data_IF_292251970371
#
_entry.id   IF_292251970371
#
_cell.length_a   1.000
_cell.length_b   1.000
_cell.length_c   1.000
_cell.angle_alpha   90.00
_cell.angle_beta   90.00
_cell.angle_gamma   90.00
#
_symmetry.space_group_name_H-M   'P 1'
#
loop_
_entity.id
_entity.type
_entity.pdbx_description
1 polymer ?
#
# COMPACT_ATOMS: atom_id res chain seq x y z
N UNK A 1 -57.44 16.41 4.73
CA UNK A 1 -56.53 17.65 5.40
C UNK A 1 -55.77 16.76 6.67
N UNK A 2 -54.42 16.45 6.08
CA UNK A 2 -53.11 17.48 5.85
C UNK A 2 -51.76 16.24 4.03
N UNK A 3 -51.88 16.98 3.48
CA UNK A 3 -50.25 16.22 3.03
C UNK A 3 -49.15 16.75 3.50
N UNK A 4 -48.68 15.30 4.00
CA UNK A 4 -47.19 15.65 3.76
C UNK A 4 -46.78 15.45 3.04
N UNK A 5 -46.45 16.73 2.83
CA UNK A 5 -45.51 17.08 1.34
C UNK A 5 -43.63 16.19 1.32
N UNK A 6 -44.24 15.13 0.19
CA UNK A 6 -43.05 14.73 -0.12
C UNK A 6 -42.06 15.80 -0.29
N UNK A 7 -41.07 16.11 0.29
CA UNK A 7 -39.62 16.75 -0.05
C UNK A 7 -39.34 16.19 -1.36
N UNK A 8 -39.00 16.88 -2.54
CA UNK A 8 -38.21 17.52 -3.04
C UNK A 8 -36.70 16.90 -2.76
N UNK A 9 -36.14 15.36 -3.11
CA UNK A 9 -34.58 15.12 -3.09
C UNK A 9 -34.13 15.70 -3.84
N UNK A 10 -33.39 16.76 -3.56
CA UNK A 10 -32.57 17.40 -4.31
C UNK A 10 -31.81 16.54 -4.91
N UNK A 11 -32.18 15.86 -6.15
CA UNK A 11 -31.08 15.59 -7.48
C UNK A 11 -30.00 16.27 -7.36
N UNK A 12 -29.04 17.08 -6.30
CA UNK A 12 -27.63 17.52 -6.80
C UNK A 12 -26.21 16.50 -7.59
N UNK A 13 -27.35 15.75 -8.34
CA UNK A 13 -26.47 15.18 -9.76
C UNK A 13 -25.05 15.92 -9.85
N UNK A 14 -24.70 16.94 -10.05
CA UNK A 14 -23.87 17.91 -9.64
C UNK A 14 -22.62 17.18 -9.41
N UNK A 15 -22.17 16.64 -9.82
CA UNK A 15 -20.56 16.27 -10.64
C UNK A 15 -19.76 17.34 -9.77
N UNK A 16 -19.56 16.59 -8.94
CA UNK A 16 -17.99 17.13 -8.16
C UNK A 16 -17.35 16.29 -8.23
N UNK A 17 -15.94 17.20 -9.50
CA UNK A 17 -14.52 16.04 -9.87
C UNK A 17 -13.96 16.54 -8.05
N UNK A 18 -12.86 15.29 -7.67
CA UNK A 18 -12.01 15.07 -6.63
C UNK A 18 -10.81 16.63 -6.67
N UNK A 19 -11.55 17.79 -6.23
CA UNK A 19 -11.12 19.49 -5.90
C UNK A 19 -9.86 19.15 -5.04
N UNK A 20 -10.44 18.43 -3.75
CA UNK A 20 -9.92 18.57 -2.73
C UNK A 20 -8.64 17.48 -2.52
N UNK A 21 -8.79 16.37 -3.17
CA UNK A 21 -7.72 15.42 -3.25
C UNK A 21 -6.22 16.71 -4.16
N UNK A 22 -6.82 17.16 -5.57
CA UNK A 22 -6.15 17.59 -6.27
C UNK A 22 -5.35 19.21 -5.46
N UNK A 23 -5.94 19.89 -4.36
CA UNK A 23 -5.62 20.82 -3.26
C UNK A 23 -4.66 19.96 -2.47
N UNK A 24 -4.82 18.82 -1.85
CA UNK A 24 -4.03 18.47 -1.06
C UNK A 24 -2.80 17.80 -1.33
N UNK A 25 -3.07 17.39 -2.92
CA UNK A 25 -1.71 17.02 -3.63
C UNK A 25 -0.73 18.05 -3.86
N UNK A 26 -1.07 19.23 -3.47
CA UNK A 26 0.26 20.62 -3.94
C UNK A 26 0.49 20.45 -3.04
N UNK A 27 0.47 20.39 -1.61
CA UNK A 27 1.27 20.37 -0.57
C UNK A 27 2.45 19.20 -0.62
N UNK A 28 2.14 17.86 -0.62
CA UNK A 28 3.34 16.78 -0.97
C UNK A 28 3.75 17.43 -2.31
N UNK A 29 3.30 18.00 -3.01
CA UNK A 29 4.18 18.34 -4.21
C UNK A 29 5.45 19.63 -3.96
N UNK A 30 5.04 20.33 -3.30
CA UNK A 30 5.98 21.01 -3.14
C UNK A 30 7.14 20.99 -1.89
N UNK A 31 6.42 19.92 -1.07
CA UNK A 31 7.58 19.30 0.45
C UNK A 31 8.58 18.38 -0.78
N UNK A 32 8.57 17.60 -1.56
CA UNK A 32 8.86 16.64 -2.29
C UNK A 32 9.94 17.68 -2.93
N UNK A 33 9.47 18.84 -3.73
CA UNK A 33 10.09 19.44 -4.79
C UNK A 33 11.47 20.08 -4.18
N UNK A 34 11.18 20.51 -3.12
CA UNK A 34 11.75 21.16 -1.79
C UNK A 34 12.87 20.37 -0.86
N UNK A 35 12.61 19.36 -0.90
CA UNK A 35 13.40 18.10 -0.56
C UNK A 35 14.55 17.74 -1.57
N UNK A 36 14.18 17.56 -2.41
CA UNK A 36 14.99 16.73 -4.05
C UNK A 36 16.04 17.83 -4.17
N UNK A 37 15.42 19.48 -4.29
CA UNK A 37 16.61 19.95 -4.53
C UNK A 37 17.29 20.50 -3.49
N UNK A 38 16.84 20.57 -2.00
CA UNK A 38 17.70 20.59 -1.06
C UNK A 38 18.81 19.65 -1.27
N UNK A 39 18.72 18.18 -1.32
CA UNK A 39 19.36 17.14 -1.76
C UNK A 39 20.24 17.25 -2.88
N UNK A 40 20.10 17.61 -3.92
CA UNK A 40 20.98 17.89 -4.79
C UNK A 40 21.32 19.35 -4.67
N UNK A 41 21.69 20.36 -4.00
CA UNK A 41 22.49 21.12 -3.56
C UNK A 41 23.55 20.79 -2.54
N UNK A 42 22.86 19.91 -1.70
CA UNK A 42 23.71 19.26 -0.17
C UNK A 42 24.79 18.69 -0.89
N UNK A 43 24.88 17.89 -2.41
CA UNK A 43 25.41 17.45 -2.91
C UNK A 43 26.90 18.55 -3.39
N UNK A 44 26.96 19.14 -3.79
CA UNK A 44 27.55 20.32 -4.03
C UNK A 44 28.46 21.02 -3.27
N UNK A 45 29.45 21.48 -4.04
CA UNK A 45 31.00 22.07 -2.75
C UNK A 45 30.51 23.52 -2.66
N UNK A 46 30.37 23.34 -1.13
CA UNK A 46 29.92 24.74 -0.09
C UNK A 46 30.34 26.00 -0.59
N UNK A 47 31.53 25.42 -1.62
CA UNK A 47 31.89 27.24 -2.05
C UNK A 47 31.59 27.32 -3.59
N UNK A 48 30.44 27.07 -4.10
CA UNK A 48 30.06 27.35 -5.36
C UNK A 48 29.32 28.36 -5.40
N UNK A 49 29.30 29.09 -5.93
CA UNK A 49 28.52 30.33 -5.78
C UNK A 49 27.10 29.96 -6.30
N UNK A 50 25.98 30.40 -5.86
CA UNK A 50 24.51 29.86 -5.99
C UNK A 50 24.09 30.68 -7.47
N UNK A 51 24.92 30.30 -8.74
CA UNK A 51 24.62 30.49 -10.32
C UNK A 51 23.73 29.90 -10.55
N UNK A 52 22.41 30.00 -11.26
CA UNK A 52 21.38 30.16 -11.58
C UNK A 52 21.63 28.57 -13.12
N UNK A 53 23.28 28.32 -13.31
CA UNK A 53 23.52 27.26 -14.05
C UNK A 53 23.98 26.20 -13.43
N UNK A 54 24.04 26.38 -11.91
CA UNK A 54 24.42 25.16 -10.72
C UNK A 54 23.60 24.76 -10.50
N UNK A 55 22.08 25.46 -10.55
CA UNK A 55 20.88 25.06 -10.18
C UNK A 55 20.81 23.27 -10.84
N UNK A 56 20.06 22.75 -9.95
CA UNK A 56 19.87 21.25 -10.46
C UNK A 56 19.10 21.15 -12.03
N UNK A 57 20.23 20.18 -12.63
CA UNK A 57 19.48 20.22 -14.05
C UNK A 57 18.27 19.66 -13.60
N UNK A 58 17.41 19.58 -15.05
CA UNK A 58 16.00 18.77 -14.78
C UNK A 58 16.54 17.45 -14.22
N UNK A 59 17.43 16.68 -15.19
CA UNK A 59 17.94 15.40 -14.46
C UNK A 59 18.02 14.93 -13.47
N UNK A 60 18.50 15.99 -12.40
CA UNK A 60 18.69 15.42 -11.17
C UNK A 60 16.80 15.53 -10.70
N UNK A 61 16.09 16.40 -11.02
CA UNK A 61 14.66 16.07 -10.68
C UNK A 61 13.66 15.17 -11.38
N UNK A 62 14.08 14.36 -12.05
CA UNK A 62 13.47 13.57 -13.27
C UNK A 62 12.63 12.41 -11.97
N UNK A 63 13.39 11.50 -11.24
CA UNK A 63 12.58 10.84 -10.43
C UNK A 63 11.49 11.56 -9.71
N UNK A 64 11.77 13.07 -8.84
CA UNK A 64 10.22 13.34 -8.35
C UNK A 64 9.42 13.71 -9.34
N UNK A 65 10.06 14.45 -10.91
CA UNK A 65 8.70 14.50 -11.55
C UNK A 65 8.03 13.33 -12.31
N UNK A 66 8.69 12.24 -12.54
CA UNK A 66 8.30 11.16 -12.26
C UNK A 66 7.24 10.38 -11.47
N UNK A 67 7.22 10.68 -9.97
CA UNK A 67 6.97 10.30 -9.23
C UNK A 67 5.07 11.43 -9.11
N UNK A 68 5.68 12.33 -9.24
CA UNK A 68 4.11 13.52 -9.61
C UNK A 68 3.26 13.64 -10.23
N UNK A 69 3.63 12.85 -11.74
CA UNK A 69 3.21 12.52 -13.02
C UNK A 69 2.26 11.33 -12.88
N UNK A 70 2.54 10.44 -12.08
CA UNK A 70 2.23 9.22 -11.41
C UNK A 70 1.02 9.43 -10.29
N UNK A 71 1.33 10.07 -9.72
CA UNK A 71 0.44 10.64 -8.47
C UNK A 71 -0.80 11.60 -9.25
N UNK A 72 -0.88 12.23 -9.98
CA UNK A 72 -1.53 12.65 -10.73
C UNK A 72 -2.53 12.57 -11.67
N UNK A 73 -1.78 10.74 -12.70
CA UNK A 73 -2.41 10.06 -13.39
C UNK A 73 -3.26 9.29 -12.53
N UNK A 74 -2.83 8.96 -11.59
CA UNK A 74 -3.83 7.63 -10.13
C UNK A 74 -4.60 8.77 -9.71
N UNK A 75 -4.52 9.61 -9.78
CA UNK A 75 -5.78 10.94 -9.13
C UNK A 75 -6.69 10.81 -10.32
N UNK A 76 -6.23 10.76 -11.52
CA UNK A 76 -7.13 11.19 -12.35
C UNK A 76 -8.37 9.74 -13.11
N UNK A 77 -7.14 8.66 -12.70
CA UNK A 77 -7.97 7.49 -12.78
C UNK A 77 -8.90 7.21 -11.65
N UNK A 78 -8.57 7.62 -10.52
CA UNK A 78 -9.44 7.23 -9.37
C UNK A 78 -10.29 8.57 -9.22
N UNK A 79 -10.98 10.10 -9.98
CA UNK A 79 -11.59 10.78 -9.90
C UNK A 79 -12.78 10.32 -11.22
N UNK A 80 -12.33 9.53 -12.34
CA UNK A 80 -13.05 8.96 -13.69
C UNK A 80 -13.91 7.93 -12.78
N UNK A 81 -13.70 7.10 -12.51
CA UNK A 81 -13.55 5.47 -12.34
C UNK A 81 -14.38 5.49 -10.75
N UNK A 82 -13.29 5.99 -9.69
CA UNK A 82 -13.89 5.60 -8.12
C UNK A 82 -14.10 7.03 -7.68
N UNK A 83 -15.28 7.63 -8.10
CA UNK A 83 -15.44 8.75 -7.43
C UNK A 83 -16.17 8.93 -5.86
N UNK A 84 -16.54 8.00 -5.54
CA UNK A 84 -17.06 7.60 -3.88
C UNK A 84 -15.70 7.23 -2.72
N UNK A 85 -14.37 7.18 -3.56
CA UNK A 85 -12.97 6.79 -2.91
C UNK A 85 -12.93 7.66 -1.93
N UNK A 86 -12.20 7.56 -0.95
CA UNK A 86 -11.52 8.40 0.32
C UNK A 86 -10.22 9.53 -0.42
N UNK A 87 -10.44 10.66 -0.60
CA UNK A 87 -9.72 11.57 -1.06
C UNK A 87 -8.52 12.32 -0.60
N UNK A 88 -8.30 11.74 1.06
CA UNK A 88 -7.06 12.02 1.77
C UNK A 88 -6.41 10.93 1.97
N UNK A 89 -6.76 9.85 1.54
CA UNK A 89 -5.32 8.70 1.53
C UNK A 89 -4.43 8.77 0.01
N UNK A 90 -4.70 9.46 -1.01
CA UNK A 90 -3.99 9.17 -1.98
C UNK A 90 -2.63 10.34 -1.57
N UNK A 91 -3.27 11.72 -1.10
CA UNK A 91 -1.96 12.38 -0.85
C UNK A 91 -1.14 12.49 0.63
N UNK A 92 -1.47 11.03 1.49
CA UNK A 92 -1.04 10.97 2.71
C UNK A 92 -0.38 9.97 1.90
N UNK A 93 -0.29 8.98 1.27
CA UNK A 93 0.59 7.83 0.93
C UNK A 93 1.04 8.55 -0.43
N UNK A 94 1.02 9.04 -1.28
CA UNK A 94 2.13 9.65 -1.87
C UNK A 94 3.27 10.56 -1.33
N UNK A 95 3.17 11.42 -0.30
CA UNK A 95 3.64 12.13 0.62
C UNK A 95 4.85 11.19 0.92
N UNK A 96 4.35 10.18 1.93
CA UNK A 96 5.19 9.13 3.00
C UNK A 96 6.24 8.38 2.18
N UNK A 97 5.45 8.07 0.69
CA UNK A 97 6.05 7.46 -0.32
C UNK A 97 7.43 7.77 -1.12
N UNK A 98 6.97 8.86 -1.37
CA UNK A 98 7.81 10.05 -1.92
C UNK A 98 8.89 10.56 -0.61
N UNK A 99 8.70 10.84 0.35
CA UNK A 99 9.89 10.53 1.46
C UNK A 99 10.63 9.19 1.32
N UNK A 100 10.14 8.19 1.12
CA UNK A 100 10.94 6.86 0.94
C UNK A 100 11.54 7.30 0.07
N UNK A 101 11.31 7.25 -1.33
CA UNK A 101 12.19 7.66 -2.25
C UNK A 101 13.10 8.80 -1.97
N UNK A 102 13.07 9.63 -1.28
CA UNK A 102 14.09 11.07 -1.20
C UNK A 102 15.09 10.12 0.34
N UNK A 103 14.73 9.24 0.98
CA UNK A 103 15.71 8.86 1.82
C UNK A 103 16.21 7.45 1.04
N UNK A 104 16.07 6.83 0.26
CA UNK A 104 16.46 5.90 -0.66
C UNK A 104 17.67 6.40 -1.64
N UNK A 105 17.12 7.77 -2.16
CA UNK A 105 17.96 8.37 -3.25
C UNK A 105 19.27 9.12 -2.40
N UNK A 106 19.28 9.54 -0.97
CA UNK A 106 20.51 9.84 -0.22
C UNK A 106 21.14 8.72 0.71
N UNK A 107 20.44 7.62 0.96
CA UNK A 107 21.46 6.51 1.74
C UNK A 107 21.73 5.53 0.61
N UNK A 108 21.20 5.46 -0.48
CA UNK A 108 21.60 4.73 -1.67
C UNK A 108 23.01 4.80 -2.08
N UNK A 109 24.14 5.71 -1.70
CA UNK A 109 25.43 5.38 -1.95
C UNK A 109 26.08 4.89 -1.02
N UNK A 110 25.81 4.83 0.26
CA UNK A 110 26.22 4.54 1.54
C UNK A 110 26.06 2.26 1.44
N UNK A 111 25.45 2.07 0.80
CA UNK A 111 24.86 0.73 0.88
C UNK A 111 25.72 -0.23 0.39
N UNK A 112 25.99 -1.42 0.35
CA UNK A 112 26.45 -2.36 -0.84
C UNK A 112 25.61 -2.67 -1.63
N UNK A 113 25.76 -2.82 -2.49
CA UNK A 113 24.85 -2.90 -3.86
C UNK A 113 24.25 -4.46 -4.42
N UNK A 114 23.42 -5.21 -3.73
CA UNK A 114 23.48 -6.60 -4.41
C UNK A 114 22.88 -6.49 -5.33
N UNK A 115 23.68 -7.75 -6.67
CA UNK A 115 23.89 -7.70 -7.58
C UNK A 115 22.75 -7.35 -8.65
N UNK A 116 22.40 -6.11 -9.72
CA UNK A 116 21.18 -6.23 -10.19
C UNK A 116 21.70 -5.59 -11.77
N UNK A 117 20.36 -4.84 -12.68
CA UNK A 117 20.92 -3.58 -13.24
C UNK A 117 20.48 -2.60 -13.56
N UNK A 118 20.28 -2.45 -12.15
CA UNK A 118 19.58 -0.75 -11.50
C UNK A 118 20.55 -0.45 -10.64
N UNK A 119 21.69 0.77 -10.74
CA UNK A 119 22.54 0.69 -9.84
C UNK A 119 22.13 2.06 -9.21
N UNK A 120 21.20 2.58 -9.10
CA UNK A 120 20.47 3.34 -7.77
C UNK A 120 19.15 2.84 -7.05
N UNK A 121 19.42 3.01 -5.68
CA UNK A 121 18.15 2.16 -4.84
C UNK A 121 17.28 3.66 -4.79
N UNK A 122 17.16 4.59 -4.79
CA UNK A 122 16.62 5.89 -4.85
C UNK A 122 15.54 5.29 -6.40
N UNK A 123 16.26 5.15 -7.21
CA UNK A 123 15.31 4.86 -9.23
C UNK A 123 14.81 3.49 -8.71
N UNK A 124 15.13 2.41 -7.83
CA UNK A 124 14.57 1.22 -7.60
C UNK A 124 13.27 1.22 -6.59
N UNK A 125 13.58 2.36 -5.71
CA UNK A 125 12.56 2.55 -4.44
C UNK A 125 11.25 3.34 -5.67
N UNK A 126 11.63 4.23 -6.03
CA UNK A 126 10.75 4.82 -7.19
C UNK A 126 9.68 3.77 -8.17
N UNK A 127 10.74 3.11 -8.68
CA UNK A 127 9.98 1.61 -9.38
C UNK A 127 9.10 1.28 -8.60
N UNK A 128 8.74 0.45 -7.84
CA UNK A 128 8.46 0.20 -6.44
C UNK A 128 7.59 0.41 -6.29
N UNK A 129 7.15 2.19 -6.04
CA UNK A 129 6.71 3.06 -5.80
C UNK A 129 5.35 2.74 -6.68
N UNK A 130 5.58 3.00 -8.54
CA UNK A 130 5.13 2.97 -9.28
C UNK A 130 4.19 1.53 -9.67
N UNK A 131 4.93 0.60 -9.38
CA UNK A 131 4.60 -0.75 -9.27
C UNK A 131 3.50 -0.87 -8.73
N UNK A 132 3.33 -0.24 -7.03
CA UNK A 132 2.58 -0.23 -6.29
C UNK A 132 1.16 0.50 -6.82
N UNK A 133 1.44 1.63 -7.27
CA UNK A 133 0.63 2.35 -7.56
C UNK A 133 -0.44 1.54 -9.06
N UNK A 134 0.09 1.32 -9.74
CA UNK A 134 -0.46 0.19 -11.21
C UNK A 134 -0.72 -1.06 -10.22
N UNK A 135 -0.43 -1.77 -9.43
CA UNK A 135 -1.56 -2.97 -8.31
C UNK A 135 -2.56 -2.19 -7.57
N UNK A 136 -2.62 -1.05 -6.73
CA UNK A 136 -3.54 -0.43 -6.22
C UNK A 136 -4.37 -0.29 -7.24
N UNK A 137 -4.74 0.48 -8.26
CA UNK A 137 -5.70 0.92 -9.46
C UNK A 137 -5.92 -0.75 -10.18
N UNK A 138 -5.20 -1.96 -10.45
CA UNK A 138 -5.43 -2.89 -10.30
C UNK A 138 -6.03 -3.55 -9.52
N UNK A 139 -6.25 -3.52 -8.30
CA UNK A 139 -6.70 -4.34 -6.83
C UNK A 139 -8.52 -3.47 -7.15
N UNK A 140 -8.33 -1.96 -7.25
CA UNK A 140 -9.91 -1.37 -7.26
C UNK A 140 -10.55 -1.88 -8.37
N UNK A 141 -10.07 -1.92 -9.06
CA UNK A 141 -10.90 -3.07 -10.69
C UNK A 141 -11.29 -4.37 -10.71
N UNK A 142 -10.61 -5.04 -9.66
CA UNK A 142 -10.89 -6.21 -9.46
C UNK A 142 -11.84 -6.54 -8.26
N UNK A 143 -11.39 -5.98 -7.55
CA UNK A 143 -11.98 -6.00 -5.97
C UNK A 143 -13.08 -5.12 -5.63
N UNK A 144 -14.01 -4.26 -6.97
CA UNK A 144 -15.34 -3.49 -7.27
C UNK A 144 -16.38 -3.94 -6.49
N UNK A 145 -16.38 -5.58 -6.82
CA UNK A 145 -17.48 -6.62 -5.79
C UNK A 145 -16.63 -7.36 -4.82
N UNK A 146 -16.97 -6.70 -3.00
CA UNK A 146 -15.87 -7.67 -2.80
C UNK A 146 -16.66 -8.99 -2.17
N UNK A 147 -18.09 -9.11 -2.17
CA UNK A 147 -19.10 -10.10 -2.15
C UNK A 147 -18.50 -11.72 -2.39
N UNK A 148 -17.90 -11.66 -3.39
CA UNK A 148 -17.05 -12.67 -3.83
C UNK A 148 -15.91 -13.57 -3.31
N UNK A 149 -15.15 -12.07 -2.52
CA UNK A 149 -14.29 -12.57 -1.62
C UNK A 149 -14.63 -13.58 0.08
N UNK A 150 -15.49 -13.39 0.15
CA UNK A 150 -16.35 -13.64 1.54
C UNK A 150 -16.69 -15.07 1.18
N UNK A 151 -17.74 -15.66 -0.20
CA UNK A 151 -17.84 -16.60 -0.50
C UNK A 151 -16.98 -17.95 -0.28
N UNK A 152 -15.53 -17.55 -0.80
CA UNK A 152 -14.25 -18.18 -0.73
C UNK A 152 -13.22 -18.08 0.14
N UNK A 153 -13.70 -17.88 1.10
CA UNK A 153 -12.96 -17.65 2.50
C UNK A 153 -11.79 -18.97 2.50
N UNK A 154 -12.62 -20.29 2.20
CA UNK A 154 -11.51 -21.23 2.78
C UNK A 154 -10.75 -21.51 1.82
N UNK A 155 -11.12 -21.22 0.59
CA UNK A 155 -9.31 -21.50 -0.46
C UNK A 155 -9.00 -19.92 -0.15
N UNK A 156 -8.79 -19.18 0.11
CA UNK A 156 -7.91 -18.14 0.51
C UNK A 156 -7.08 -19.01 1.59
N UNK A 157 -7.47 -19.71 2.75
CA UNK A 157 -6.54 -20.11 3.78
C UNK A 157 -5.68 -21.25 3.01
N UNK A 158 -6.37 -22.19 1.66
CA UNK A 158 -5.67 -23.01 1.22
C UNK A 158 -4.77 -22.27 0.63
N UNK A 159 -4.35 -21.03 -0.27
CA UNK A 159 -4.33 -20.42 -0.86
C UNK A 159 -2.77 -20.16 -0.33
N UNK A 160 -3.05 -19.64 1.21
CA UNK A 160 -2.06 -18.63 2.03
C UNK A 160 -1.04 -20.03 2.43
N UNK A 161 -1.49 -21.01 2.95
CA UNK A 161 -0.93 -22.70 3.01
C UNK A 161 -0.09 -22.82 2.13
N UNK A 162 -0.16 -22.66 0.71
CA UNK A 162 -0.01 -22.90 -0.53
C UNK A 162 1.39 -22.38 -0.72
N UNK A 163 1.10 -20.78 -0.40
CA UNK A 163 2.17 -19.73 -0.08
C UNK A 163 3.33 -19.98 0.67
N UNK A 164 2.79 -20.22 1.53
CA UNK A 164 3.47 -20.16 2.78
C UNK A 164 4.45 -21.93 2.60
N UNK A 165 3.94 -23.04 2.10
CA UNK A 165 4.90 -23.88 2.13
C UNK A 165 6.35 -23.96 1.57
N UNK A 166 6.48 -23.20 0.44
CA UNK A 166 8.03 -22.80 -0.21
C UNK A 166 8.83 -22.09 0.58
N UNK A 167 8.16 -21.53 1.85
CA UNK A 167 9.14 -20.07 2.33
C UNK A 167 9.33 -21.54 4.03
N UNK A 168 8.31 -21.91 4.34
CA UNK A 168 8.64 -23.25 5.13
C UNK A 168 9.65 -24.17 4.43
N UNK A 169 9.53 -24.66 3.33
CA UNK A 169 10.60 -25.77 3.15
C UNK A 169 11.85 -25.42 2.89
N UNK A 170 11.85 -23.91 2.84
CA UNK A 170 13.50 -23.46 2.25
C UNK A 170 13.85 -23.42 3.43
N UNK A 171 13.37 -22.46 4.63
CA UNK A 171 13.83 -22.10 5.99
C UNK A 171 13.87 -23.35 6.67
N UNK A 172 13.19 -24.94 6.66
CA UNK A 172 13.73 -26.05 7.28
C UNK A 172 14.84 -26.36 6.42
N UNK A 173 14.80 -26.13 4.82
CA UNK A 173 16.51 -26.82 4.26
C UNK A 173 17.37 -25.63 4.57
N UNK A 174 17.49 -24.52 5.00
CA UNK A 174 18.39 -23.45 5.26
C UNK A 174 18.77 -23.55 6.63
N UNK A 175 17.95 -23.93 7.52
CA UNK A 175 18.89 -24.15 8.92
C UNK A 175 19.88 -24.91 9.46
N UNK A 176 20.24 -25.47 8.55
CA UNK A 176 21.53 -26.19 8.46
C UNK A 176 22.82 -25.07 7.87
N UNK A 177 22.23 -24.73 7.44
CA UNK A 177 23.20 -23.54 6.75
C UNK A 177 23.51 -22.30 7.60
N UNK A 178 24.68 -22.39 8.67
CA UNK A 178 25.11 -21.19 9.89
C UNK A 178 25.38 -19.89 9.19
N UNK A 179 25.46 -19.62 7.63
CA UNK A 179 25.97 -18.69 7.42
C UNK A 179 25.22 -17.85 6.51
N UNK A 180 23.95 -17.60 6.78
CA UNK A 180 23.14 -17.10 5.46
C UNK A 180 22.09 -16.08 7.01
N UNK A 181 22.06 -14.81 6.03
CA UNK A 181 21.66 -13.89 6.62
C UNK A 181 20.40 -13.75 7.49
N UNK A 182 20.05 -12.86 8.85
CA UNK A 182 18.86 -12.63 9.64
C UNK A 182 17.47 -13.01 8.92
N UNK A 183 17.53 -12.50 7.36
CA UNK A 183 16.29 -12.67 7.42
C UNK A 183 15.86 -14.19 6.26
N UNK A 184 14.91 -14.60 6.99
CA UNK A 184 15.32 -16.21 6.35
C UNK A 184 13.72 -16.09 5.63
N UNK A 185 13.21 -15.27 5.33
CA UNK A 185 11.47 -15.15 4.75
C UNK A 185 11.66 -14.87 3.14
N UNK A 186 12.88 -14.95 2.92
CA UNK A 186 12.26 -13.87 1.37
C UNK A 186 12.59 -15.11 0.84
N UNK A 187 11.99 -14.93 -0.94
CA UNK A 187 11.75 -15.90 -1.71
C UNK A 187 12.33 -14.54 -2.91
N UNK A 188 13.38 -15.32 -2.99
CA UNK A 188 13.92 -14.50 -4.42
C UNK A 188 13.54 -15.51 -5.81
N UNK A 189 12.84 -14.80 -6.38
CA UNK A 189 12.80 -15.26 -7.70
C UNK A 189 12.98 -14.16 -8.96
N UNK A 190 14.20 -14.53 -8.89
CA UNK A 190 14.71 -13.82 -10.05
C UNK A 190 15.15 -12.57 -9.64
N UNK A 191 14.57 -10.82 -10.20
CA UNK A 191 14.70 -9.70 -9.86
C UNK A 191 13.79 -9.42 -8.65
N UNK A 192 12.87 -9.97 -8.57
CA UNK A 192 11.78 -10.15 -7.42
C UNK A 192 12.34 -10.67 -6.12
N UNK A 193 12.32 -9.87 -5.02
CA UNK A 193 12.09 -10.79 -3.67
C UNK A 193 10.96 -10.47 -2.97
N UNK A 194 10.13 -11.53 -2.86
CA UNK A 194 8.83 -11.46 -2.45
C UNK A 194 8.68 -12.08 -0.89
N UNK A 195 8.21 -11.37 -0.07
CA UNK A 195 8.15 -12.02 1.47
C UNK A 195 6.83 -13.16 1.68
N UNK A 196 6.45 -13.93 1.60
CA UNK A 196 5.73 -15.04 1.46
C UNK A 196 4.46 -14.30 2.59
N UNK A 197 5.05 -14.08 3.49
CA UNK A 197 4.30 -13.19 4.56
C UNK A 197 3.31 -12.35 4.47
N UNK A 198 3.65 -11.75 3.70
CA UNK A 198 2.93 -10.42 3.02
C UNK A 198 1.47 -11.03 2.71
N UNK A 199 1.58 -12.36 1.37
CA UNK A 199 0.62 -12.94 1.45
C UNK A 199 -0.28 -13.49 2.18
N UNK A 200 0.30 -14.03 2.74
CA UNK A 200 -0.20 -14.58 3.96
C UNK A 200 -1.15 -13.03 4.87
N UNK A 201 -0.71 -12.42 5.02
CA UNK A 201 -1.29 -11.00 5.68
C UNK A 201 -2.73 -10.63 5.41
N UNK A 202 -2.66 -10.26 4.27
CA UNK A 202 -4.06 -10.17 2.87
C UNK A 202 -4.95 -11.47 2.95
N UNK A 203 -4.37 -12.78 2.67
CA UNK A 203 -5.54 -13.94 2.81
C UNK A 203 -5.80 -14.19 4.50
N UNK A 204 -5.25 -13.61 5.32
CA UNK A 204 -5.65 -13.67 6.34
C UNK A 204 -6.93 -12.89 7.16
N UNK A 205 -6.57 -11.61 6.22
CA UNK A 205 -7.79 -10.40 6.59
C UNK A 205 -8.73 -10.74 5.85
N UNK A 206 -8.90 -11.45 4.36
CA UNK A 206 -9.66 -11.62 3.68
C UNK A 206 -10.59 -12.95 4.80
N UNK A 207 -10.01 -14.05 5.11
CA UNK A 207 -10.47 -15.35 5.74
C UNK A 207 -11.11 -14.51 7.13
N UNK A 208 -10.54 -13.64 7.81
CA UNK A 208 -11.60 -13.34 8.79
C UNK A 208 -12.59 -12.34 9.10
N UNK A 209 -12.33 -11.46 7.91
CA UNK A 209 -13.84 -10.59 7.29
C UNK A 209 -14.87 -11.62 7.12
N UNK A 210 -14.62 -12.57 6.49
CA UNK A 210 -15.31 -13.28 5.32
C UNK A 210 -16.52 -14.39 7.13
N UNK A 211 -15.22 -15.20 7.50
CA UNK A 211 -15.75 -15.48 8.77
C UNK A 211 -16.47 -15.20 10.16
N UNK A 212 -16.13 -13.65 10.07
CA UNK A 212 -16.83 -13.07 11.45
C UNK A 212 -18.42 -12.57 10.62
N UNK A 213 -18.49 -11.89 9.24
CA UNK A 213 -19.87 -12.06 8.24
C UNK A 213 -20.41 -12.85 8.62
N UNK A 214 -20.05 -14.24 8.56
CA UNK A 214 -20.99 -14.86 8.42
C UNK A 214 -21.59 -15.33 9.67
N UNK A 215 -20.63 -15.53 10.21
CA UNK A 215 -20.94 -15.90 12.23
C UNK A 215 -21.43 -14.76 13.43
N UNK A 216 -21.71 -13.76 12.61
CA UNK A 216 -22.01 -12.27 12.95
C UNK A 216 -23.54 -12.64 13.94
N UNK A 217 -24.26 -13.45 13.26
CA UNK A 217 -25.60 -13.64 14.43
C UNK A 217 -25.55 -14.38 15.29
N UNK A 218 -24.74 -15.24 15.30
CA UNK A 218 -24.09 -15.94 16.52
C UNK A 218 -22.92 -15.75 17.46
N UNK A 219 -22.43 -14.50 16.60
CA UNK A 219 -21.25 -13.78 17.85
C UNK A 219 -21.94 -12.97 18.79
N UNK A 220 -23.05 -12.05 17.99
CA UNK A 220 -24.19 -11.26 18.87
C UNK A 220 -25.05 -12.08 19.69
N UNK A 221 -25.44 -13.21 20.03
CA UNK A 221 -26.13 -13.82 20.59
C UNK A 221 -25.32 -13.89 21.68
N UNK A 222 -23.92 -14.02 21.75
CA UNK A 222 -23.14 -13.97 23.14
C UNK A 222 -23.92 -14.81 24.52
N UNK A 223 -23.71 -16.33 24.19
CA UNK A 223 -24.34 -16.68 25.22
C UNK A 223 -22.97 -16.89 26.54
N UNK A 224 -21.99 -16.80 26.16
CA UNK A 224 -21.10 -16.61 27.65
C UNK A 224 -20.93 -15.60 27.97
N UNK A 225 -21.92 -15.23 29.70
CA UNK A 225 -20.83 -14.09 30.48
C UNK A 225 -19.36 -14.65 31.45
N UNK A 226 -18.63 -14.24 31.43
CA UNK A 226 -17.92 -13.80 32.25
C UNK A 226 -17.46 -12.63 32.92
N UNK A 227 -18.00 -12.97 34.16
CA UNK A 227 -18.40 -11.51 34.64
C UNK A 227 -19.25 -10.60 34.20
N UNK A 228 -18.82 -9.11 33.81
CA UNK A 228 -19.69 -7.84 32.78
C UNK A 228 -19.57 -8.04 31.78
N UNK A 229 -18.52 -9.05 30.93
CA UNK A 229 -18.15 -9.01 29.81
C UNK A 229 -18.81 -10.16 28.93
N UNK A 230 -19.96 -9.85 27.98
CA UNK A 230 -20.25 -11.34 27.68
C UNK A 230 -19.15 -11.41 26.09
N UNK A 231 -18.83 -13.03 26.27
CA UNK A 231 -18.05 -12.86 25.53
C UNK A 231 -18.65 -14.04 24.10
N UNK A 232 -18.42 -14.54 23.09
CA UNK A 232 -18.63 -14.77 21.97
C UNK A 232 -18.38 -16.81 22.41
N UNK A 233 -18.84 -17.37 21.49
CA UNK A 233 -19.09 -19.14 22.21
C UNK A 233 -17.76 -19.50 21.49
N UNK A 234 -17.02 -20.19 22.63
CA UNK A 234 -15.79 -20.53 22.43
C UNK A 234 -15.46 -21.23 21.07
N UNK A 235 -16.72 -22.18 20.76
CA UNK A 235 -16.49 -23.29 19.62
C UNK A 235 -16.26 -22.66 18.18
N UNK A 236 -17.21 -21.30 18.24
CA UNK A 236 -16.66 -20.60 16.96
C UNK A 236 -14.96 -19.70 17.15
N UNK A 237 -14.32 -19.59 18.21
CA UNK A 237 -13.26 -19.20 17.74
C UNK A 237 -12.66 -20.60 17.66
N UNK A 238 -12.72 -21.71 17.80
CA UNK A 238 -11.89 -22.58 17.14
C UNK A 238 -10.78 -22.73 16.02
N UNK A 239 -12.28 -22.09 15.12
CA UNK A 239 -11.21 -21.87 13.54
C UNK A 239 -10.25 -20.71 13.59
N UNK A 240 -10.17 -19.87 14.45
CA UNK A 240 -9.61 -18.30 14.76
C UNK A 240 -8.60 -18.59 15.47
N UNK A 241 -8.06 -19.55 16.50
CA UNK A 241 -7.13 -20.18 17.04
C UNK A 241 -6.07 -21.10 16.81
N UNK A 242 -7.29 -22.16 15.78
CA UNK A 242 -6.36 -23.17 15.27
C UNK A 242 -5.36 -22.84 13.77
N UNK A 243 -5.28 -21.34 13.85
CA UNK A 243 -4.88 -20.81 12.47
C UNK A 243 -3.54 -20.22 12.96
#
# INVERSE_FOLDING_TARGET
MAQLASRPQSLSFIRRYRWQELSLLIIPFLILLLEMTQLLLANQDPNSSLNIRNLPLLDGLTPIFGLIAALIATNIVLSIFFRKADQVLLPLVGLLSGLGVLMMTRLGPDIPRPLGPINNMGSRQLIWVLVGLVICIGTMFLLRNTTWLSRYKYTWILFCFAVLLPSLIKGVLTFKSANSTPTRDILNLGPLSLQPSEFLKIGLVIFFAGYLNDNRDMLAQGYFRLGGLKLPPLKQLGPLVLM
#
